data_IF_038223387706
#
_entry.id   IF_038223387706
#
_cell.length_a   1.000
_cell.length_b   1.000
_cell.length_c   1.000
_cell.angle_alpha   90.00
_cell.angle_beta   90.00
_cell.angle_gamma   90.00
#
_symmetry.space_group_name_H-M   'P 1'
#
loop_
_entity.id
_entity.type
_entity.pdbx_description
1 polymer ?
#
# COMPACT_ATOMS: atom_id res chain seq x y z
N UNK A 1 1.78 38.95 -48.17
CA UNK A 1 1.47 37.60 -47.99
C UNK A 1 1.66 37.45 -46.70
N UNK A 2 0.58 36.69 -46.13
CA UNK A 2 0.51 36.37 -44.67
C UNK A 2 1.07 35.43 -44.73
N UNK A 3 2.32 34.74 -43.95
CA UNK A 3 2.57 33.70 -43.54
C UNK A 3 2.14 32.93 -41.93
N UNK A 4 1.27 32.00 -42.64
CA UNK A 4 0.38 31.15 -40.95
C UNK A 4 1.51 30.36 -40.39
N UNK A 5 1.38 30.63 -39.66
CA UNK A 5 1.95 29.96 -38.14
C UNK A 5 1.49 28.85 -37.74
N UNK A 6 1.94 27.58 -38.39
CA UNK A 6 1.24 26.33 -37.75
C UNK A 6 1.40 25.99 -36.07
N UNK A 7 0.67 26.52 -35.45
CA UNK A 7 0.55 26.21 -34.21
C UNK A 7 0.89 24.67 -34.07
N UNK A 8 1.27 23.45 -33.83
CA UNK A 8 0.95 22.24 -33.36
C UNK A 8 0.74 22.00 -32.18
N UNK A 9 -0.51 21.92 -31.85
CA UNK A 9 -0.79 21.51 -30.53
C UNK A 9 -1.04 20.27 -30.35
N UNK A 10 0.39 20.04 -29.65
CA UNK A 10 0.71 19.15 -28.65
C UNK A 10 -0.53 18.23 -28.06
N UNK A 11 -1.64 17.93 -28.42
CA UNK A 11 -2.90 17.26 -27.54
C UNK A 11 -1.88 15.77 -27.50
N UNK A 12 -1.81 15.88 -26.15
CA UNK A 12 -0.59 14.60 -25.29
C UNK A 12 -2.26 13.77 -24.89
N UNK A 13 -2.76 12.96 -26.16
CA UNK A 13 -3.53 11.84 -25.73
C UNK A 13 -3.09 11.30 -24.66
N UNK A 14 -4.08 11.41 -23.32
CA UNK A 14 -4.47 10.75 -21.88
C UNK A 14 -4.71 9.45 -22.58
N UNK A 15 -3.95 8.63 -22.04
CA UNK A 15 -3.96 6.82 -22.28
C UNK A 15 -5.28 6.98 -21.70
N UNK A 16 -6.74 6.03 -21.99
CA UNK A 16 -7.54 5.77 -21.31
C UNK A 16 -7.01 4.64 -20.07
N UNK A 17 -7.38 4.81 -18.83
CA UNK A 17 -7.01 3.97 -17.99
C UNK A 17 -7.52 2.42 -18.23
N UNK A 18 -5.83 1.62 -17.74
CA UNK A 18 -6.31 0.02 -17.66
C UNK A 18 -6.91 -0.61 -16.40
N UNK A 19 -8.15 -0.63 -16.71
CA UNK A 19 -9.13 -0.89 -15.27
C UNK A 19 -8.32 -2.78 -14.84
N UNK A 20 -7.84 -3.16 -16.10
CA UNK A 20 -7.25 -4.25 -15.44
C UNK A 20 -5.38 -3.91 -14.99
N UNK A 21 -5.16 -3.26 -14.54
CA UNK A 21 -4.23 -2.67 -14.07
C UNK A 21 -4.59 -2.21 -12.37
N UNK A 22 -3.76 -2.46 -11.62
CA UNK A 22 -4.28 -2.67 -9.77
C UNK A 22 -2.73 -1.59 -9.57
N UNK A 23 -2.44 -0.50 -8.36
CA UNK A 23 -1.01 -0.30 -7.98
C UNK A 23 -1.22 -0.73 -6.67
N UNK A 24 -0.39 -1.44 -6.02
CA UNK A 24 -0.09 -1.78 -4.85
C UNK A 24 1.17 -1.47 -3.84
N UNK A 25 0.76 -0.89 -3.19
CA UNK A 25 2.00 0.14 -2.49
C UNK A 25 2.08 -0.47 -1.18
N UNK A 26 3.26 -1.26 -0.79
CA UNK A 26 3.46 -1.55 0.59
C UNK A 26 4.51 -0.15 1.06
N UNK A 27 3.71 0.40 2.40
CA UNK A 27 4.60 1.27 3.32
C UNK A 27 5.78 0.81 3.84
N UNK A 28 7.12 1.53 4.46
CA UNK A 28 8.16 1.27 4.95
C UNK A 28 9.05 2.10 4.77
N UNK A 29 9.96 1.89 5.56
CA UNK A 29 11.34 2.57 5.64
C UNK A 29 12.27 1.70 4.75
N UNK A 30 13.32 2.40 4.20
CA UNK A 30 14.63 1.70 3.28
C UNK A 30 15.73 1.91 4.16
N UNK A 31 16.53 0.91 4.46
CA UNK A 31 17.59 0.58 5.30
C UNK A 31 17.52 -0.55 6.52
N UNK A 32 18.44 -1.70 6.21
CA UNK A 32 18.77 -2.72 6.74
C UNK A 32 18.43 -2.88 8.40
N UNK A 33 18.54 -1.17 9.03
CA UNK A 33 18.11 -0.91 10.36
C UNK A 33 16.57 -0.58 10.25
N UNK A 34 15.65 -0.55 9.37
CA UNK A 34 14.18 -0.80 9.56
C UNK A 34 13.67 -1.90 9.48
N UNK A 35 14.89 -3.45 8.67
CA UNK A 35 14.53 -4.58 8.50
C UNK A 35 13.92 -5.06 9.53
N UNK A 36 12.34 -5.55 9.44
CA UNK A 36 11.35 -6.04 10.36
C UNK A 36 10.88 -5.10 11.84
N UNK A 37 10.96 -4.13 11.05
CA UNK A 37 10.04 -3.10 12.20
C UNK A 37 8.71 -3.32 12.48
N UNK A 38 8.04 -2.75 12.77
CA UNK A 38 7.05 -2.51 13.05
C UNK A 38 6.12 -1.85 11.84
N UNK A 39 6.90 -0.49 11.72
CA UNK A 39 6.39 0.74 10.19
C UNK A 39 7.07 -0.01 9.04
N UNK A 40 7.66 -1.00 8.93
CA UNK A 40 7.77 -2.12 7.51
C UNK A 40 6.39 -3.34 7.46
N UNK A 41 5.77 -2.92 8.21
CA UNK A 41 4.94 -4.17 7.55
C UNK A 41 4.12 -4.10 6.53
N UNK A 42 4.00 -3.05 5.56
CA UNK A 42 3.47 -2.78 4.58
C UNK A 42 4.84 -3.50 3.53
N UNK A 43 5.67 -3.31 3.93
CA UNK A 43 7.14 -3.88 2.96
C UNK A 43 7.23 -5.59 3.03
N UNK A 44 6.57 -6.02 4.43
CA UNK A 44 6.61 -7.25 4.66
C UNK A 44 5.03 -8.02 3.75
N UNK A 45 4.24 -7.49 3.42
CA UNK A 45 3.28 -8.03 2.69
C UNK A 45 3.77 -7.82 1.19
N UNK A 46 4.19 -6.70 0.63
CA UNK A 46 4.85 -6.32 -0.24
C UNK A 46 6.03 -7.63 -1.29
N UNK A 47 6.88 -8.27 -0.19
CA UNK A 47 7.55 -8.95 -0.07
C UNK A 47 6.90 -10.61 -0.69
N UNK A 48 5.89 -10.26 0.63
CA UNK A 48 5.42 -11.84 0.44
C UNK A 48 4.81 -12.31 -0.81
N UNK A 49 3.64 -11.32 -1.45
CA UNK A 49 3.05 -11.01 -2.07
C UNK A 49 3.79 -10.94 -3.89
N UNK A 50 4.71 -10.85 -3.80
CA UNK A 50 5.77 -10.61 -5.04
C UNK A 50 6.29 -12.63 -5.02
N UNK A 51 7.36 -12.60 -3.66
CA UNK A 51 7.66 -13.98 -3.32
C UNK A 51 7.13 -14.95 -3.87
N UNK A 52 5.52 -14.89 -3.40
CA UNK A 52 4.53 -16.06 -3.55
C UNK A 52 4.10 -16.13 -5.60
N UNK A 53 4.39 -15.07 -6.35
CA UNK A 53 3.71 -15.07 -7.33
C UNK A 53 5.61 -15.41 -8.44
N UNK A 54 6.48 -15.76 -7.47
CA UNK A 54 8.27 -15.94 -8.39
C UNK A 54 8.49 -14.86 -8.88
N UNK A 55 8.30 -13.56 -8.22
CA UNK A 55 8.07 -12.06 -9.02
C UNK A 55 10.08 -11.55 -8.08
N UNK A 56 10.67 -10.91 -8.49
CA UNK A 56 11.82 -10.14 -7.44
C UNK A 56 11.34 -8.99 -8.03
N UNK A 57 12.03 -7.79 -7.10
CA UNK A 57 11.97 -6.21 -6.48
C UNK A 57 12.95 -5.77 -7.55
N UNK A 58 12.89 -5.17 -8.04
CA UNK A 58 13.94 -4.01 -9.20
C UNK A 58 13.77 -2.46 -8.60
N UNK A 59 14.73 -2.15 -8.31
CA UNK A 59 15.27 -0.50 -8.22
C UNK A 59 14.51 0.30 -8.90
N UNK A 60 13.92 1.56 -9.21
CA UNK A 60 12.95 2.21 -9.99
C UNK A 60 13.05 3.73 -9.35
N UNK A 61 12.63 3.99 -9.60
CA UNK A 61 12.41 5.83 -9.41
C UNK A 61 11.43 5.94 -8.35
N UNK A 62 11.85 6.15 -7.11
CA UNK A 62 11.30 6.72 -5.54
C UNK A 62 10.74 5.38 -5.09
N UNK A 63 11.19 4.03 -5.62
CA UNK A 63 10.40 2.96 -5.73
C UNK A 63 11.71 1.59 -5.79
N UNK A 64 11.47 0.56 -4.92
CA UNK A 64 11.56 -0.95 -5.45
C UNK A 64 10.49 -1.36 -6.23
N UNK A 65 10.40 -1.54 -7.58
CA UNK A 65 8.76 -1.67 -8.12
C UNK A 65 9.07 -3.83 -8.55
N UNK A 66 8.00 -4.42 -8.22
CA UNK A 66 7.61 -5.65 -8.63
C UNK A 66 6.49 -5.49 -9.77
N UNK A 67 6.49 -6.07 -10.92
CA UNK A 67 4.89 -6.42 -11.39
C UNK A 67 4.89 -7.94 -11.66
N UNK A 68 3.52 -8.16 -11.13
CA UNK A 68 3.21 -9.81 -11.23
C UNK A 68 1.61 -10.08 -11.73
N UNK A 69 1.15 -11.11 -12.40
CA UNK A 69 0.42 -11.12 -12.98
C UNK A 69 -0.88 -12.38 -12.15
N UNK A 70 -2.41 -11.79 -11.89
CA UNK A 70 -2.95 -12.67 -10.90
C UNK A 70 -4.36 -12.43 -11.75
N UNK A 71 -4.60 -14.05 -12.29
CA UNK A 71 -6.43 -13.88 -13.01
C UNK A 71 -6.14 -12.89 -14.19
N UNK A 72 -5.55 -12.73 -14.96
CA UNK A 72 -5.71 -11.57 -15.86
C UNK A 72 -5.31 -10.00 -15.62
N UNK A 73 -5.66 -10.08 -14.30
CA UNK A 73 -4.80 -8.50 -14.11
C UNK A 73 -3.61 -8.37 -13.58
N UNK A 74 -2.76 -7.14 -13.80
CA UNK A 74 -1.36 -6.54 -13.81
C UNK A 74 -1.54 -5.97 -12.26
N UNK A 75 -0.65 -6.40 -11.45
CA UNK A 75 -0.75 -5.97 -10.05
C UNK A 75 1.26 -5.04 -10.66
N UNK A 76 1.62 -3.81 -10.13
CA UNK A 76 2.30 -2.91 -10.29
C UNK A 76 2.23 -2.93 -9.06
N UNK A 77 3.53 -3.70 -8.08
CA UNK A 77 3.84 -3.48 -6.81
C UNK A 77 4.81 -2.86 -6.16
N UNK A 78 5.09 -2.08 -5.53
CA UNK A 78 5.83 -0.51 -5.03
C UNK A 78 6.02 -0.75 -3.45
N UNK A 79 7.66 -0.71 -2.97
CA UNK A 79 8.11 -0.43 -1.56
C UNK A 79 9.05 0.82 -2.03
N UNK A 80 7.91 2.05 -1.53
CA UNK A 80 8.53 3.66 -1.97
C UNK A 80 9.97 3.35 -1.09
N UNK A 81 11.37 4.34 -1.74
CA UNK A 81 12.05 4.52 -1.40
C UNK A 81 12.61 6.02 -0.89
N UNK A 82 11.21 6.37 -0.69
CA UNK A 82 11.24 7.64 -0.07
C UNK A 82 10.79 7.36 1.38
N UNK A 83 11.60 8.86 2.12
CA UNK A 83 10.82 8.88 3.60
C UNK A 83 9.62 8.71 3.75
N UNK A 84 9.00 8.22 4.85
CA UNK A 84 7.73 7.89 4.99
C UNK A 84 6.97 8.81 5.10
N UNK A 85 6.84 10.49 5.36
CA UNK A 85 6.58 11.13 5.11
C UNK A 85 6.19 12.28 3.77
N UNK A 86 7.23 11.82 2.73
CA UNK A 86 7.41 11.93 1.11
C UNK A 86 6.94 10.38 0.27
N UNK A 87 5.87 9.70 1.07
CA UNK A 87 5.50 8.22 0.09
C UNK A 87 4.54 8.69 -0.48
N UNK A 88 3.66 9.86 -0.67
CA UNK A 88 2.44 10.33 -1.33
C UNK A 88 3.68 10.46 -3.16
N UNK A 89 4.40 11.18 -2.92
CA UNK A 89 5.76 11.92 -4.37
C UNK A 89 5.50 10.25 -5.02
N UNK A 90 6.03 9.25 -4.59
CA UNK A 90 6.15 7.75 -5.06
C UNK A 90 5.06 7.58 -5.56
N UNK A 91 3.59 7.30 -4.33
CA UNK A 91 2.14 6.65 -4.81
C UNK A 91 2.11 7.57 -6.17
N UNK A 92 1.68 8.79 -6.18
CA UNK A 92 1.64 9.98 -7.34
C UNK A 92 2.34 9.52 -8.87
N UNK A 93 3.81 9.26 -8.64
CA UNK A 93 4.72 9.05 -10.00
C UNK A 93 3.99 7.98 -10.23
N UNK A 94 4.35 6.88 -9.52
CA UNK A 94 3.87 5.35 -9.92
C UNK A 94 2.25 5.35 -10.67
N UNK A 95 0.77 5.93 -10.20
CA UNK A 95 -0.23 6.52 -10.44
C UNK A 95 -0.04 7.35 -11.77
N UNK A 96 0.85 7.86 -12.34
CA UNK A 96 0.77 8.46 -13.13
C UNK A 96 0.90 7.55 -14.57
N UNK A 97 2.45 7.06 -14.12
CA UNK A 97 3.33 6.19 -14.68
C UNK A 97 2.61 4.94 -15.14
N UNK A 98 2.14 4.66 -14.90
CA UNK A 98 1.13 3.41 -14.40
C UNK A 98 -0.27 3.81 -15.62
N UNK A 99 -0.44 4.79 -15.45
CA UNK A 99 -1.78 5.68 -15.99
C UNK A 99 -3.09 4.98 -14.70
N UNK A 100 -2.81 4.51 -13.86
CA UNK A 100 -3.48 3.63 -12.37
C UNK A 100 -4.56 4.85 -11.87
N UNK A 101 -5.80 4.72 -11.54
CA UNK A 101 -6.58 5.35 -11.03
C UNK A 101 -6.59 5.03 -9.59
N UNK A 102 -7.46 5.60 -8.47
CA UNK A 102 -6.96 5.79 -7.12
C UNK A 102 -8.14 4.76 -7.10
N UNK A 103 -9.42 4.07 -7.46
CA UNK A 103 -9.96 3.19 -7.51
C UNK A 103 -9.56 1.47 -7.46
N UNK A 104 -8.34 1.64 -8.37
CA UNK A 104 -7.30 0.71 -8.79
C UNK A 104 -5.94 0.83 -7.62
N UNK A 105 -6.18 1.99 -6.69
CA UNK A 105 -4.72 1.88 -5.46
C UNK A 105 -5.48 1.23 -4.47
N UNK A 106 -4.22 0.39 -4.07
CA UNK A 106 -4.18 -0.05 -2.46
C UNK A 106 -3.14 0.00 -1.43
N UNK A 107 -3.03 0.35 -0.52
CA UNK A 107 -1.71 0.99 0.20
C UNK A 107 -1.71 0.03 1.42
N UNK A 108 -0.85 -0.50 1.72
CA UNK A 108 -0.32 -1.50 3.42
C UNK A 108 0.01 -0.58 3.93
N UNK A 109 -0.03 -0.25 5.09
CA UNK A 109 0.40 0.24 6.50
C UNK A 109 0.11 -0.50 7.73
N UNK A 110 1.16 -0.29 8.44
CA UNK A 110 0.77 -0.51 9.99
C UNK A 110 -0.16 0.41 10.84
N UNK A 111 -0.73 -0.28 11.81
CA UNK A 111 -1.74 0.50 12.42
C UNK A 111 -1.69 -0.09 14.09
N UNK A 112 -1.03 0.98 14.85
CA UNK A 112 -1.11 0.63 16.40
C UNK A 112 -2.55 0.50 17.31
N UNK A 113 -3.19 1.10 16.65
CA UNK A 113 -4.51 1.03 17.24
C UNK A 113 -5.59 -0.07 16.72
N UNK A 114 -4.44 -1.66 16.22
CA UNK A 114 -5.06 -2.94 16.09
C UNK A 114 -4.26 -3.62 16.66
N UNK A 115 -4.71 -4.36 16.98
CA UNK A 115 -3.71 -5.54 17.94
C UNK A 115 -2.96 -6.48 16.74
N UNK A 116 -1.83 -7.31 17.08
CA UNK A 116 -1.17 -8.03 16.20
C UNK A 116 -1.37 -9.41 15.63
N UNK A 117 -1.03 -9.29 14.24
CA UNK A 117 -1.98 -10.53 13.90
C UNK A 117 -3.50 -10.23 13.56
N UNK A 118 -3.90 -8.96 13.37
CA UNK A 118 -5.00 -8.82 13.35
C UNK A 118 -4.89 -7.33 11.58
N UNK A 119 -5.83 -7.54 11.03
CA UNK A 119 -5.89 -6.86 9.42
C UNK A 119 -6.89 -5.91 9.65
N UNK A 120 -7.05 -5.00 9.01
CA UNK A 120 -8.44 -4.14 8.86
C UNK A 120 -8.42 -3.74 7.40
N UNK A 121 -9.02 -3.87 6.36
CA UNK A 121 -9.44 -3.17 5.24
C UNK A 121 -10.79 -2.10 5.07
N UNK A 122 -10.04 -1.08 4.88
CA UNK A 122 -10.99 -0.02 4.15
C UNK A 122 -10.82 0.54 3.11
N UNK A 123 -12.28 0.67 2.33
CA UNK A 123 -12.29 1.82 0.75
C UNK A 123 -11.86 2.95 0.93
N UNK A 124 -12.12 3.70 1.85
CA UNK A 124 -11.70 4.78 2.68
C UNK A 124 -11.40 5.33 4.20
N UNK A 125 -10.90 6.32 4.54
CA UNK A 125 -10.46 6.56 5.63
C UNK A 125 -9.74 7.65 5.49
N UNK A 126 -9.30 8.38 7.18
CA UNK A 126 -8.68 8.96 7.74
C UNK A 126 -6.78 8.37 7.98
N UNK A 127 -6.12 9.27 7.69
CA UNK A 127 -5.04 9.23 8.05
C UNK A 127 -4.27 8.01 9.10
N UNK A 128 -5.30 8.38 10.24
CA UNK A 128 -5.10 7.96 11.85
C UNK A 128 -3.80 8.29 12.35
N UNK A 129 -3.13 9.45 11.91
CA UNK A 129 -1.67 9.59 12.39
C UNK A 129 -0.19 9.17 11.80
N UNK A 130 -0.88 8.32 10.71
CA UNK A 130 0.22 7.59 10.03
C UNK A 130 0.96 8.48 9.43
N UNK A 131 2.18 9.29 8.87
CA UNK A 131 3.00 9.71 7.94
C UNK A 131 2.74 9.91 6.55
N UNK A 132 2.83 8.70 6.31
CA UNK A 132 2.82 7.93 5.16
C UNK A 132 1.29 8.39 4.33
N UNK A 133 0.40 7.70 5.12
CA UNK A 133 -1.02 8.16 4.62
C UNK A 133 -1.77 9.53 4.67
N UNK A 134 -1.18 10.47 5.77
CA UNK A 134 -1.64 11.79 5.40
C UNK A 134 -0.56 12.14 4.37
N UNK A 135 1.01 12.05 3.82
CA UNK A 135 1.06 12.47 3.14
C UNK A 135 0.55 12.09 1.26
N UNK A 136 0.01 10.78 1.29
CA UNK A 136 -0.80 10.64 0.21
C UNK A 136 -2.01 11.08 -0.20
N UNK A 137 -2.78 11.16 1.20
CA UNK A 137 -3.97 11.96 1.25
C UNK A 137 -4.10 13.39 0.70
N UNK A 138 -2.69 14.14 0.79
CA UNK A 138 -2.42 15.26 0.27
C UNK A 138 -2.02 15.49 -1.17
N UNK A 139 -1.14 14.24 -1.55
CA UNK A 139 -0.86 14.19 -2.88
C UNK A 139 -1.51 14.03 -3.84
N UNK A 140 -2.06 12.46 -3.46
CA UNK A 140 -3.00 11.96 -4.64
C UNK A 140 -4.84 12.33 -4.31
N UNK A 141 -5.17 13.64 -3.97
CA UNK A 141 -6.20 13.89 -4.49
C UNK A 141 -7.19 13.52 -3.14
N UNK A 142 -6.75 13.30 -1.92
CA UNK A 142 -7.95 12.55 -0.76
C UNK A 142 -7.86 11.31 -0.49
N UNK A 143 -8.48 11.00 0.86
CA UNK A 143 -8.28 9.56 0.86
C UNK A 143 -9.29 8.82 0.76
N UNK A 144 -9.79 8.58 -0.69
CA UNK A 144 -10.69 8.00 -1.43
C UNK A 144 -10.05 6.79 -1.88
N UNK A 145 -8.94 6.25 -1.22
CA UNK A 145 -8.80 4.57 -1.91
C UNK A 145 -8.30 3.74 -1.12
N UNK A 146 -8.26 2.45 -1.42
CA UNK A 146 -8.19 1.34 -0.55
C UNK A 146 -7.05 1.53 0.25
N UNK A 147 -7.20 0.71 1.44
CA UNK A 147 -6.21 0.43 2.22
C UNK A 147 -6.12 -0.83 3.14
N UNK A 148 -5.09 -1.55 3.66
CA UNK A 148 -5.37 -2.23 4.57
C UNK A 148 -3.96 -1.93 5.98
N UNK A 149 -4.59 -1.76 7.02
CA UNK A 149 -4.39 -2.24 8.22
C UNK A 149 -3.15 -2.80 8.95
N UNK A 150 -2.59 -2.87 8.83
CA UNK A 150 -1.92 -4.37 9.75
C UNK A 150 -1.82 -4.10 11.04
N UNK A 151 -2.27 -5.01 11.92
CA UNK A 151 -1.74 -4.44 13.47
C UNK A 151 -0.37 -4.95 13.90
N UNK A 152 -0.22 -3.69 14.68
CA UNK A 152 1.38 -3.73 15.17
C UNK A 152 1.38 -3.73 16.68
N UNK A 153 0.30 -3.62 17.65
CA UNK A 153 -0.29 -3.18 18.58
C UNK A 153 -0.17 -1.94 18.86
N UNK A 154 0.17 -1.64 20.17
CA UNK A 154 -0.25 -0.05 20.56
C UNK A 154 0.43 -0.14 22.25
N UNK A 155 0.84 -1.12 22.55
CA UNK A 155 1.16 -1.12 23.83
C UNK A 155 2.75 -0.36 24.58
N UNK A 156 2.63 1.04 24.18
CA UNK A 156 4.11 1.65 24.52
C UNK A 156 3.42 3.19 25.78
N UNK A 157 4.13 3.61 26.16
CA UNK A 157 4.39 4.72 27.28
C UNK A 157 4.04 5.83 26.35
N UNK A 158 3.05 6.97 26.21
CA UNK A 158 2.72 8.19 25.93
C UNK A 158 3.85 8.85 25.95
N UNK A 159 4.45 9.12 24.30
CA UNK A 159 5.16 9.80 23.67
C UNK A 159 6.23 8.97 22.79
N UNK A 160 6.10 7.68 23.00
CA UNK A 160 7.25 6.91 22.37
C UNK A 160 6.60 5.70 21.65
N UNK A 161 5.77 6.42 21.08
CA UNK A 161 5.16 6.08 19.48
C UNK A 161 6.18 5.73 18.34
N UNK A 162 7.18 6.53 18.52
CA UNK A 162 8.30 6.59 17.48
C UNK A 162 9.00 5.58 17.30
N UNK A 163 9.95 5.18 18.39
CA UNK A 163 10.09 4.34 18.93
C UNK A 163 9.86 2.83 18.88
N UNK A 164 8.11 2.83 19.13
CA UNK A 164 8.11 1.45 19.29
C UNK A 164 7.40 1.24 17.82
N UNK A 165 7.51 1.68 16.86
CA UNK A 165 7.18 1.36 15.36
C UNK A 165 8.29 1.36 14.77
N UNK A 166 9.51 2.14 14.99
CA UNK A 166 10.88 0.98 15.02
C UNK A 166 11.17 0.17 15.65
N UNK A 167 10.98 -0.35 16.36
CA UNK A 167 11.07 -1.63 17.03
C UNK A 167 10.45 -2.76 16.05
N UNK A 168 11.50 -3.59 16.67
CA UNK A 168 10.98 -5.39 15.84
C UNK A 168 9.74 -5.68 16.39
N UNK A 169 8.84 -6.69 16.00
CA UNK A 169 7.89 -7.70 16.74
C UNK A 169 8.77 -8.61 17.51
N UNK A 170 8.48 -9.22 18.76
CA UNK A 170 8.79 -10.60 19.25
C UNK A 170 8.60 -11.56 18.40
N UNK A 171 9.35 -12.71 18.98
CA UNK A 171 9.05 -13.72 18.38
C UNK A 171 8.29 -14.51 18.01
N UNK A 172 7.04 -13.96 19.07
CA UNK A 172 5.68 -14.90 19.34
C UNK A 172 4.63 -13.68 18.63
N UNK A 173 4.55 -12.61 18.24
CA UNK A 173 4.07 -11.23 17.94
C UNK A 173 4.50 -11.36 16.28
N UNK A 174 5.31 -11.94 15.94
CA UNK A 174 5.95 -12.16 14.72
C UNK A 174 5.20 -13.20 13.64
N UNK A 175 4.92 -14.49 14.86
CA UNK A 175 4.49 -15.46 14.25
C UNK A 175 2.86 -14.94 14.11
N UNK A 176 1.98 -14.59 14.76
CA UNK A 176 0.52 -13.99 14.45
C UNK A 176 0.88 -13.18 13.56
N UNK A 177 1.84 -11.98 13.46
CA UNK A 177 1.91 -11.12 12.24
C UNK A 177 2.01 -11.90 10.87
N UNK A 178 2.82 -12.64 10.97
CA UNK A 178 3.18 -13.40 9.39
C UNK A 178 1.78 -13.96 9.07
N UNK A 179 0.77 -14.99 10.27
CA UNK A 179 -0.13 -15.40 9.83
C UNK A 179 -1.24 -14.15 8.72
N UNK A 180 -1.77 -12.56 9.46
CA UNK A 180 -1.78 -11.90 8.86
C UNK A 180 -1.33 -11.56 7.65
N UNK A 181 -0.08 -11.12 7.45
CA UNK A 181 0.68 -10.92 5.97
C UNK A 181 -0.40 -11.60 5.15
N UNK A 182 -0.32 -13.66 5.64
CA UNK A 182 -0.92 -14.03 4.29
C UNK A 182 -2.33 -14.10 3.79
N UNK A 183 -2.95 -13.48 5.16
CA UNK A 183 -4.70 -12.71 4.86
C UNK A 183 -4.27 -11.75 3.88
N UNK A 184 -3.32 -10.33 4.23
CA UNK A 184 -3.43 -9.06 3.30
C UNK A 184 -3.28 -9.55 2.14
N UNK A 185 -2.44 -10.47 1.37
CA UNK A 185 -1.90 -10.89 0.27
C UNK A 185 -3.01 -11.49 -0.50
N UNK A 186 -4.00 -12.76 0.57
CA UNK A 186 -5.21 -13.20 0.03
C UNK A 186 -5.88 -11.50 -0.24
N UNK A 187 -6.52 -10.50 0.37
CA UNK A 187 -7.22 -9.73 0.43
C UNK A 187 -6.72 -8.76 -1.14
N UNK A 188 -5.59 -8.67 -1.16
CA UNK A 188 -5.01 -7.91 -2.57
C UNK A 188 -5.41 -8.47 -3.63
N UNK A 189 -4.86 -9.97 -3.85
CA UNK A 189 -5.44 -10.68 -4.72
C UNK A 189 -7.06 -10.52 -4.72
N UNK A 190 -7.99 -10.72 -3.92
CA UNK A 190 -9.29 -10.42 -4.18
C UNK A 190 -9.48 -9.02 -4.19
N UNK A 191 -9.24 -8.06 -4.19
CA UNK A 191 -9.16 -6.54 -4.55
C UNK A 191 -9.46 -6.21 -6.24
N UNK A 192 -8.44 -6.84 -6.47
CA UNK A 192 -8.26 -7.17 -7.61
C UNK A 192 -9.29 -7.70 -8.85
N UNK A 193 -9.47 -8.83 -7.85
CA UNK A 193 -11.01 -9.81 -9.08
C UNK A 193 -12.16 -10.00 -8.45
N UNK A 194 -12.14 -9.28 -7.47
CA UNK A 194 -13.97 -8.97 -6.75
C UNK A 194 -14.29 -7.24 -6.28
N UNK A 195 -13.20 -6.81 -5.94
CA UNK A 195 -13.42 -5.46 -5.97
C UNK A 195 -13.37 -5.81 -4.44
N UNK A 196 -13.29 -3.98 -4.01
CA UNK A 196 -13.08 -3.40 -2.39
C UNK A 196 -14.02 -3.99 -1.56
N UNK A 197 -15.36 -3.66 -1.67
CA UNK A 197 -16.42 -4.06 -1.16
C UNK A 197 -16.94 -5.80 -0.97
N UNK A 198 -16.26 -6.68 -1.84
CA UNK A 198 -16.28 -7.79 -1.48
C UNK A 198 -15.35 -8.68 -1.01
N UNK A 199 -13.87 -7.98 -1.58
CA UNK A 199 -13.13 -7.87 -0.45
C UNK A 199 -12.83 -7.81 1.33
N UNK A 200 -13.34 -6.72 1.65
CA UNK A 200 -14.04 -6.36 2.99
C UNK A 200 -15.17 -7.26 3.48
N UNK A 201 -15.73 -7.53 2.49
CA UNK A 201 -16.84 -8.01 3.59
C UNK A 201 -15.95 -9.78 3.90
N UNK A 202 -15.21 -10.16 3.11
CA UNK A 202 -14.61 -11.53 3.50
C UNK A 202 -13.38 -11.58 3.70
N UNK A 203 -13.29 -10.70 4.26
CA UNK A 203 -11.85 -10.46 5.04
C UNK A 203 -11.65 -9.48 6.45
N UNK A 204 -12.43 -8.76 6.44
CA UNK A 204 -12.89 -8.37 7.56
C UNK A 204 -13.44 -8.79 8.48
N UNK A 205 -12.71 -9.94 9.10
CA UNK A 205 -13.57 -10.36 10.30
C UNK A 205 -14.65 -9.80 11.36
N UNK A 206 -15.46 -9.85 11.58
CA UNK A 206 -15.93 -9.61 12.91
C UNK A 206 -15.67 -10.14 14.20
N UNK A 207 -15.02 -9.26 15.07
CA UNK A 207 -15.13 -10.54 16.16
C UNK A 207 -16.31 -10.26 16.48
N UNK A 208 -16.62 -12.09 16.92
CA UNK A 208 -18.08 -11.45 17.46
C UNK A 208 -17.69 -11.17 18.97
N UNK A 209 -18.16 -10.03 19.62
CA UNK A 209 -18.06 -9.43 21.14
C UNK A 209 -18.69 -11.05 21.82
N UNK A 210 -17.73 -11.38 22.50
CA UNK A 210 -18.35 -12.29 23.60
C UNK A 210 -19.20 -11.14 24.48
N UNK A 211 -20.42 -11.68 24.32
CA UNK A 211 -21.24 -10.89 25.57
C UNK A 211 -21.40 -11.78 27.13
#
# INVERSE_FOLDING_TARGET
MLGALFTKLFSSKRREPDCMKYLVVGLGNIGAEYDGTRHNAGFDVADKLVEGAGGTFTPDRYASKAEIRWKGHTLVVVKPSTYMNLSGKAVRYWMDKENIQRENLIVVVDDIAIPVGTMRIRAKGSDGGHNGLKNIDALCGGNNYARIRMGVGGDFPQGHQVDFVLGKLSAEERVEFDKSVEAAVAAIKDFATIGIERTMNAHNHRKKSNA
#
